data_IF_940809007856
#
_entry.id   IF_940809007856
#
_cell.length_a   1.000
_cell.length_b   1.000
_cell.length_c   1.000
_cell.angle_alpha   90.00
_cell.angle_beta   90.00
_cell.angle_gamma   90.00
#
_symmetry.space_group_name_H-M   'P 1'
#
loop_
_entity.id
_entity.type
_entity.pdbx_description
1 polymer ?
#
# COMPACT_ATOMS: atom_id res chain seq x y z
N UNK A 1 -7.98 55.56 24.92
CA UNK A 1 -6.87 54.41 25.02
C UNK A 1 -7.22 52.82 25.23
N UNK A 2 -6.66 52.60 24.15
CA UNK A 2 -7.44 51.23 24.23
C UNK A 2 -6.62 49.92 25.02
N UNK A 3 -7.41 49.25 26.13
CA UNK A 3 -6.60 48.64 27.02
C UNK A 3 -6.26 47.41 25.93
N UNK A 4 -5.23 47.01 25.50
CA UNK A 4 -4.60 45.50 24.75
C UNK A 4 -4.29 44.81 25.78
N UNK A 5 -4.95 43.95 26.21
CA UNK A 5 -5.02 43.02 26.97
C UNK A 5 -4.39 41.78 26.82
N UNK A 6 -2.97 42.05 26.57
CA UNK A 6 -1.94 41.00 25.49
C UNK A 6 -2.25 39.45 26.99
N UNK A 7 -1.52 38.49 25.69
CA UNK A 7 -1.74 37.12 26.89
C UNK A 7 -0.65 36.92 27.21
N UNK A 8 -0.67 36.41 28.26
CA UNK A 8 0.57 36.34 29.44
C UNK A 8 1.60 35.45 28.98
N UNK A 9 2.58 35.23 29.31
CA UNK A 9 3.75 34.19 28.74
C UNK A 9 3.28 32.73 30.06
N UNK A 10 3.03 33.21 30.73
CA UNK A 10 2.37 31.82 31.71
C UNK A 10 1.11 30.95 30.90
N UNK A 11 0.24 31.60 30.42
CA UNK A 11 -1.19 30.97 29.88
C UNK A 11 -0.15 30.55 28.68
N UNK A 12 0.15 31.00 27.72
CA UNK A 12 1.05 30.13 27.05
C UNK A 12 1.82 28.70 27.32
N UNK A 13 2.42 29.00 28.26
CA UNK A 13 3.00 27.88 28.83
C UNK A 13 2.32 26.59 29.31
N UNK A 14 1.12 26.99 30.01
CA UNK A 14 0.42 26.05 30.48
C UNK A 14 -0.79 25.39 29.38
N UNK A 15 -1.16 26.43 28.61
CA UNK A 15 -1.87 25.55 27.19
C UNK A 15 -0.65 24.71 27.02
N UNK A 16 0.50 25.04 26.23
CA UNK A 16 1.33 24.05 25.66
C UNK A 16 1.70 22.51 26.09
N UNK A 17 1.64 22.71 27.73
CA UNK A 17 2.22 21.58 28.82
C UNK A 17 0.78 20.79 28.69
N UNK A 18 -0.55 20.99 28.81
CA UNK A 18 -1.58 20.19 29.12
C UNK A 18 -1.78 19.87 27.05
N UNK A 19 -1.44 20.43 25.86
CA UNK A 19 -1.32 19.91 24.86
C UNK A 19 -0.28 18.42 24.66
N UNK A 20 0.84 18.63 24.88
CA UNK A 20 2.17 17.56 25.16
C UNK A 20 1.51 17.03 25.63
N UNK A 21 1.12 16.45 26.86
CA UNK A 21 0.59 15.61 27.44
C UNK A 21 -0.51 14.75 26.84
N UNK A 22 -1.64 15.59 26.13
CA UNK A 22 -2.59 14.88 25.38
C UNK A 22 -2.09 13.91 24.61
N UNK A 23 -1.00 14.98 24.15
CA UNK A 23 -0.58 14.55 22.44
C UNK A 23 0.33 13.00 22.69
N UNK A 24 0.84 13.23 23.90
CA UNK A 24 1.76 12.46 24.31
C UNK A 24 1.09 10.73 24.67
N UNK A 25 -0.16 10.84 24.68
CA UNK A 25 -1.00 9.73 24.99
C UNK A 25 -1.74 9.33 23.37
N UNK A 26 -1.85 10.31 22.36
CA UNK A 26 -2.36 10.10 21.31
C UNK A 26 -1.96 9.45 20.27
N UNK A 27 -0.51 10.62 20.15
CA UNK A 27 0.12 9.86 19.07
C UNK A 27 0.80 8.28 18.93
N UNK A 28 0.89 7.68 19.69
CA UNK A 28 0.90 6.23 19.38
C UNK A 28 -0.08 5.50 18.79
N UNK A 29 -1.09 5.65 19.24
CA UNK A 29 -2.40 5.07 18.92
C UNK A 29 -2.75 5.41 17.29
N UNK A 30 -2.12 6.48 16.88
CA UNK A 30 -2.57 7.41 15.76
C UNK A 30 -1.28 6.88 14.54
N UNK A 31 -0.36 6.81 15.15
CA UNK A 31 1.00 6.11 14.74
C UNK A 31 0.25 4.64 14.06
N UNK A 32 -0.32 4.01 15.02
CA UNK A 32 -0.47 2.75 14.75
C UNK A 32 -1.09 2.21 13.61
N UNK A 33 -2.65 2.97 14.06
CA UNK A 33 -4.12 3.49 13.37
C UNK A 33 -3.27 3.53 11.84
N UNK A 34 -2.51 4.87 11.52
CA UNK A 34 -2.00 4.90 9.80
C UNK A 34 -0.89 4.08 9.17
N UNK A 35 -0.70 3.06 10.00
CA UNK A 35 0.61 2.11 9.50
C UNK A 35 -0.86 0.73 9.80
N UNK A 36 -1.80 0.07 9.67
CA UNK A 36 -2.51 -0.41 9.91
C UNK A 36 -3.61 0.08 8.54
N UNK A 37 -3.82 0.70 8.31
CA UNK A 37 -4.81 1.61 7.48
C UNK A 37 -4.13 1.70 6.14
N UNK A 38 -2.36 1.68 5.80
CA UNK A 38 -1.47 1.33 5.20
C UNK A 38 -1.42 -0.13 4.74
N UNK A 39 -1.36 -0.86 5.35
CA UNK A 39 -1.12 -2.46 5.65
C UNK A 39 -2.65 -2.76 4.50
N UNK A 40 -3.50 -2.29 5.19
CA UNK A 40 -4.86 -2.89 4.53
C UNK A 40 -5.31 -2.52 2.72
N UNK A 41 -4.83 -1.15 2.34
CA UNK A 41 -4.72 -0.41 2.21
C UNK A 41 -3.51 -1.47 0.85
N UNK A 42 -2.79 -1.99 0.61
CA UNK A 42 -1.52 -2.63 0.47
C UNK A 42 -2.23 -4.29 -0.12
N UNK A 43 -3.04 -4.46 0.82
CA UNK A 43 -3.56 -5.66 0.97
C UNK A 43 -4.93 -5.54 -0.18
N UNK A 44 -5.90 -4.57 -0.24
CA UNK A 44 -6.28 -4.60 -1.39
C UNK A 44 -5.98 -4.24 -2.41
N UNK A 45 -4.78 -3.84 -2.94
CA UNK A 45 -3.85 -3.19 -3.92
C UNK A 45 -3.72 -5.03 -4.44
N UNK A 46 -2.95 -5.64 -3.60
CA UNK A 46 -2.45 -6.83 -3.92
C UNK A 46 -3.08 -8.15 -4.12
N UNK A 47 -5.02 -7.98 -4.04
CA UNK A 47 -6.24 -8.51 -4.36
C UNK A 47 -6.88 -8.31 -5.92
N UNK A 48 -6.73 -6.82 -6.31
CA UNK A 48 -6.74 -6.06 -7.10
C UNK A 48 -5.87 -6.86 -8.50
N UNK A 49 -4.90 -6.93 -8.35
CA UNK A 49 -3.35 -7.28 -9.19
C UNK A 49 -3.85 -8.84 -9.56
N UNK A 50 -4.22 -9.73 -8.55
CA UNK A 50 -4.88 -10.87 -9.02
C UNK A 50 -5.68 -11.13 -9.11
N UNK A 51 -6.55 -10.00 -9.30
CA UNK A 51 -8.03 -10.22 -9.88
C UNK A 51 -7.40 -9.71 -11.89
N UNK A 52 -6.66 -8.77 -11.93
CA UNK A 52 -6.44 -8.80 -13.17
C UNK A 52 -5.44 -9.58 -13.92
N UNK A 53 -4.26 -10.52 -13.14
CA UNK A 53 -3.74 -11.57 -13.89
C UNK A 53 -5.03 -12.33 -14.01
N UNK A 54 -5.58 -12.32 -13.64
CA UNK A 54 -6.78 -13.66 -13.62
C UNK A 54 -7.94 -13.41 -14.91
N UNK A 55 -8.31 -12.24 -15.18
CA UNK A 55 -8.34 -11.45 -16.32
C UNK A 55 -7.48 -11.38 -17.85
N UNK A 56 -6.13 -11.33 -17.41
CA UNK A 56 -5.11 -11.09 -18.18
C UNK A 56 -5.29 -13.26 -18.82
N UNK A 57 -4.73 -13.80 -17.77
CA UNK A 57 -5.00 -15.38 -18.31
C UNK A 57 -5.93 -15.62 -19.10
N UNK A 58 -7.27 -14.80 -18.46
CA UNK A 58 -8.82 -15.67 -19.61
C UNK A 58 -8.63 -15.08 -20.83
N UNK A 59 -7.83 -14.00 -21.31
CA UNK A 59 -7.56 -13.43 -22.37
C UNK A 59 -6.30 -13.44 -23.02
N UNK A 60 -5.57 -15.00 -22.66
CA UNK A 60 -4.18 -14.90 -23.04
C UNK A 60 -4.64 -16.19 -23.61
N UNK A 61 -5.80 -16.72 -24.93
CA UNK A 61 -6.14 -17.40 -25.70
C UNK A 61 -5.11 -17.95 -26.73
N UNK A 62 -3.77 -17.37 -26.62
CA UNK A 62 -2.72 -18.37 -27.81
C UNK A 62 -1.27 -17.96 -26.83
N UNK A 63 -0.55 -19.58 -27.35
CA UNK A 63 0.44 -19.94 -27.00
C UNK A 63 1.59 -19.01 -26.68
N UNK A 64 1.43 -17.86 -27.42
CA UNK A 64 2.71 -17.13 -27.12
C UNK A 64 2.13 -15.87 -25.89
N UNK A 65 0.43 -15.42 -26.16
CA UNK A 65 0.06 -14.51 -25.24
C UNK A 65 0.40 -15.53 -23.24
N UNK A 66 0.12 -16.77 -23.12
CA UNK A 66 0.68 -17.31 -22.39
C UNK A 66 1.85 -17.33 -21.72
N UNK A 67 2.90 -17.21 -22.84
CA UNK A 67 4.31 -17.29 -22.53
C UNK A 67 4.45 -15.81 -22.35
N UNK A 68 3.63 -14.71 -22.38
CA UNK A 68 4.15 -13.37 -22.32
C UNK A 68 3.55 -13.30 -20.93
N UNK A 69 2.20 -13.73 -20.71
CA UNK A 69 1.75 -13.59 -19.27
C UNK A 69 2.63 -14.50 -18.25
N UNK A 70 3.31 -15.57 -18.58
CA UNK A 70 4.38 -16.20 -17.46
C UNK A 70 5.27 -15.27 -17.57
N UNK A 71 5.68 -14.67 -17.79
CA UNK A 71 7.10 -13.74 -18.35
C UNK A 71 6.69 -12.46 -17.25
N UNK A 72 5.45 -11.99 -17.06
CA UNK A 72 4.87 -10.85 -15.85
C UNK A 72 6.27 -11.30 -14.95
N UNK A 73 6.98 -10.16 -13.68
CA UNK A 73 7.57 -10.29 -13.11
C UNK A 73 7.46 -8.51 -11.87
N UNK A 74 6.69 -8.06 -12.79
CA UNK A 74 5.95 -6.74 -12.12
C UNK A 74 5.31 -6.10 -12.24
N UNK A 75 4.62 -5.64 -11.04
CA UNK A 75 2.95 -5.02 -10.71
C UNK A 75 2.83 -4.06 -12.06
N UNK A 76 3.35 -3.88 -12.42
CA UNK A 76 3.27 -2.48 -13.60
C UNK A 76 3.25 -3.01 -14.76
N UNK A 77 3.46 -4.39 -15.30
CA UNK A 77 3.82 -4.66 -16.22
C UNK A 77 2.15 -4.11 -17.47
N UNK A 78 2.96 -4.32 -18.91
CA UNK A 78 1.99 -3.72 -19.43
C UNK A 78 0.12 -4.31 -19.73
N UNK A 79 0.63 -5.93 -19.40
CA UNK A 79 -0.36 -6.65 -19.83
C UNK A 79 -1.65 -6.56 -18.41
N UNK A 80 -0.99 -6.22 -17.36
CA UNK A 80 -1.74 -5.75 -16.01
C UNK A 80 -2.47 -4.91 -16.53
N UNK A 81 -1.97 -3.76 -16.60
CA UNK A 81 -2.63 -2.23 -17.22
C UNK A 81 -3.68 -2.36 -18.30
N UNK A 82 -3.20 -3.36 -18.97
CA UNK A 82 -4.33 -3.22 -20.60
C UNK A 82 -5.50 -4.31 -19.67
N UNK A 83 -5.46 -4.84 -18.45
CA UNK A 83 -6.62 -5.29 -17.67
C UNK A 83 -7.33 -4.37 -16.91
N UNK A 84 -6.38 -3.16 -16.59
CA UNK A 84 -7.08 -1.71 -15.53
C UNK A 84 -6.29 -1.55 -14.32
N UNK A 85 -5.21 -2.34 -13.81
CA UNK A 85 -4.32 -2.23 -13.45
C UNK A 85 -3.69 -0.85 -13.36
N UNK A 86 -2.94 -0.13 -11.96
CA UNK A 86 -2.42 1.18 -12.33
C UNK A 86 -1.30 1.55 -13.00
N UNK A 87 -0.70 2.54 -13.68
CA UNK A 87 0.64 2.51 -14.15
C UNK A 87 1.67 2.94 -13.31
N UNK A 88 1.61 2.55 -12.07
CA UNK A 88 2.18 3.12 -11.00
C UNK A 88 2.01 2.54 -9.80
N UNK A 89 2.67 1.55 -8.79
CA UNK A 89 2.66 1.19 -7.81
C UNK A 89 2.45 1.90 -6.58
N UNK A 90 1.47 2.08 -5.69
CA UNK A 90 0.85 3.10 -4.66
C UNK A 90 2.23 3.61 -3.78
N UNK A 91 2.25 4.43 -2.91
CA UNK A 91 3.22 4.77 -1.84
C UNK A 91 3.36 4.14 -1.26
N UNK A 92 2.44 3.00 -0.86
CA UNK A 92 1.50 2.17 0.59
C UNK A 92 2.94 1.05 -0.11
N UNK A 93 3.07 0.60 -0.47
CA UNK A 93 4.09 -0.63 -1.06
C UNK A 93 5.50 -0.23 -1.46
N UNK A 94 6.32 -1.00 -0.58
CA UNK A 94 7.69 -1.06 -0.80
C UNK A 94 8.23 -1.89 -2.26
N UNK A 95 7.88 -2.74 -2.49
CA UNK A 95 8.36 -3.65 -3.53
C UNK A 95 7.49 -4.94 -4.09
N UNK A 96 6.77 -4.99 -5.09
CA UNK A 96 5.65 -5.49 -5.05
C UNK A 96 6.27 -6.53 -6.96
N UNK A 97 6.18 -7.94 -6.52
CA UNK A 97 6.99 -8.96 -7.55
C UNK A 97 5.93 -9.99 -7.63
N UNK A 98 6.08 -9.87 -9.65
CA UNK A 98 4.89 -11.29 -9.50
C UNK A 98 6.31 -12.68 -10.09
N UNK A 99 5.94 -13.91 -9.49
CA UNK A 99 6.71 -15.22 -10.25
C UNK A 99 5.77 -16.27 -10.37
N UNK A 100 6.19 -16.31 -11.72
CA UNK A 100 5.56 -17.83 -12.41
C UNK A 100 6.13 -19.16 -11.49
N UNK A 101 5.22 -20.41 -11.31
CA UNK A 101 6.22 -21.27 -10.79
C UNK A 101 5.68 -22.49 -11.84
N UNK A 102 6.26 -22.59 -12.57
CA UNK A 102 6.42 -23.66 -13.76
C UNK A 102 6.25 -25.30 -13.44
N UNK A 103 6.65 -25.47 -12.28
CA UNK A 103 6.44 -26.98 -11.67
C UNK A 103 5.07 -27.27 -10.97
N UNK A 104 4.52 -25.87 -10.39
CA UNK A 104 2.91 -25.73 -9.69
C UNK A 104 2.09 -25.49 -10.90
N UNK A 105 2.58 -24.62 -11.88
CA UNK A 105 1.48 -24.03 -12.86
C UNK A 105 0.91 -22.43 -12.44
N UNK A 106 1.48 -22.04 -10.84
CA UNK A 106 0.87 -21.21 -10.60
C UNK A 106 1.45 -19.76 -10.54
N UNK A 107 0.85 -18.72 -10.09
CA UNK A 107 1.43 -17.35 -10.00
C UNK A 107 1.49 -16.94 -8.72
N UNK A 108 2.80 -16.75 -8.13
CA UNK A 108 2.96 -15.70 -6.77
C UNK A 108 3.17 -14.41 -7.14
N UNK A 109 2.20 -13.58 -6.05
CA UNK A 109 2.37 -12.41 -6.05
C UNK A 109 3.54 -12.11 -4.87
N UNK A 110 4.16 -11.26 -4.46
CA UNK A 110 4.52 -10.63 -3.60
C UNK A 110 4.47 -9.57 -3.31
N UNK A 111 3.67 -8.61 -1.97
CA UNK A 111 3.53 -7.40 -2.09
C UNK A 111 4.65 -7.10 -0.51
N UNK A 112 5.27 -6.12 -0.44
CA UNK A 112 5.58 -5.49 0.85
C UNK A 112 5.44 -4.57 1.27
N UNK A 113 4.59 -4.01 2.23
CA UNK A 113 4.04 -2.70 2.88
C UNK A 113 4.92 -1.93 3.22
N UNK A 114 4.95 -0.72 2.75
CA UNK A 114 6.05 0.65 2.96
C UNK A 114 5.98 1.03 4.52
N UNK A 115 5.12 1.15 5.22
CA UNK A 115 4.59 1.33 6.24
C UNK A 115 5.15 0.49 7.61
N UNK A 116 5.29 -0.76 7.14
CA UNK A 116 4.88 -1.91 8.61
C UNK A 116 6.46 -2.99 8.02
N UNK A 117 6.97 -3.16 6.52
CA UNK A 117 7.77 -4.00 6.01
C UNK A 117 7.04 -5.12 5.80
N UNK A 118 5.69 -5.49 6.14
CA UNK A 118 5.21 -6.40 6.07
C UNK A 118 4.91 -7.22 4.41
N UNK A 119 5.36 -8.68 4.50
CA UNK A 119 5.30 -9.15 2.99
C UNK A 119 3.46 -9.94 3.12
N UNK A 120 3.04 -9.84 1.74
CA UNK A 120 1.78 -10.21 2.01
C UNK A 120 1.74 -11.12 0.60
N UNK A 121 1.67 -12.27 0.61
CA UNK A 121 1.44 -13.47 -0.39
C UNK A 121 0.23 -13.96 -0.83
N UNK A 122 0.11 -13.80 -2.39
CA UNK A 122 -1.15 -14.55 -3.02
C UNK A 122 -0.76 -15.55 -3.81
N UNK A 123 -1.13 -16.45 -4.08
CA UNK A 123 -1.14 -17.81 -4.67
C UNK A 123 -2.20 -17.70 -6.12
N UNK A 124 -2.16 -17.30 -7.22
CA UNK A 124 -3.14 -17.90 -8.36
C UNK A 124 -2.72 -18.67 -8.96
#
# INVERSE_FOLDING_TARGET
MKNEKGFTVVEIIIVVSIVAVLGAIIMPSLINARTQASDTAATTYGRNLITYLASADTNATTPVAQTNLRAITDCTDALLINEGADSEVPDIVSSCAFTYDSSTGQFQLEIVTEASGTTINYTY
#
